data_IF_480838540565
#
_entry.id   IF_480838540565
#
_cell.length_a   1.000
_cell.length_b   1.000
_cell.length_c   1.000
_cell.angle_alpha   90.00
_cell.angle_beta   90.00
_cell.angle_gamma   90.00
#
_symmetry.space_group_name_H-M   'P 1'
#
loop_
_entity.id
_entity.type
_entity.pdbx_description
1 polymer ?
#
# COMPACT_ATOMS: atom_id res chain seq x y z
N UNK A 1 4.53 -10.10 -16.39
CA UNK A 1 4.97 -9.53 -15.86
C UNK A 1 6.88 -9.90 -15.73
N UNK A 2 6.54 -11.05 -15.24
CA UNK A 2 7.61 -12.50 -15.15
C UNK A 2 8.78 -12.35 -16.86
N UNK A 3 8.04 -12.18 -17.85
CA UNK A 3 8.69 -11.90 -19.22
C UNK A 3 9.27 -10.84 -19.33
N UNK A 4 9.16 -9.90 -18.71
CA UNK A 4 9.42 -8.47 -19.07
C UNK A 4 9.87 -7.77 -17.27
N UNK A 5 10.38 -8.53 -16.55
CA UNK A 5 10.95 -8.05 -15.06
C UNK A 5 11.60 -7.24 -15.33
N UNK A 6 12.73 -7.24 -16.26
CA UNK A 6 13.88 -6.14 -16.23
C UNK A 6 13.23 -4.62 -16.87
N UNK A 7 12.04 -4.66 -17.12
CA UNK A 7 11.29 -3.15 -17.68
C UNK A 7 10.77 -2.69 -16.56
N UNK A 8 11.32 -1.57 -16.12
CA UNK A 8 10.39 -0.52 -15.25
C UNK A 8 9.29 0.17 -15.42
N UNK A 9 9.15 0.59 -17.46
CA UNK A 9 8.26 1.01 -17.40
C UNK A 9 6.76 -0.46 -17.90
N UNK A 10 6.78 -1.50 -18.32
CA UNK A 10 5.97 -2.12 -18.61
C UNK A 10 5.37 -2.68 -17.38
N UNK A 11 6.32 -2.73 -15.83
CA UNK A 11 5.77 -2.93 -14.58
C UNK A 11 5.19 -2.07 -14.23
N UNK A 12 5.74 -0.52 -14.21
CA UNK A 12 5.30 0.67 -14.07
C UNK A 12 3.28 0.39 -14.85
N UNK A 13 3.40 0.38 -15.65
CA UNK A 13 2.22 -0.19 -16.91
C UNK A 13 0.96 -1.30 -16.22
N UNK A 14 2.05 -2.34 -16.00
CA UNK A 14 1.26 -3.49 -15.19
C UNK A 14 0.60 -3.52 -14.36
N UNK A 15 1.22 -2.98 -13.21
CA UNK A 15 0.66 -2.50 -12.08
C UNK A 15 -0.76 -1.31 -11.98
N UNK A 16 -0.61 -0.55 -12.94
CA UNK A 16 -1.76 0.12 -13.11
C UNK A 16 -2.49 -0.30 -13.68
N UNK A 17 -2.23 -1.16 -14.77
CA UNK A 17 -3.25 -1.89 -14.93
C UNK A 17 -3.97 -2.69 -14.43
N UNK A 18 -3.37 -3.86 -13.50
CA UNK A 18 -3.58 -4.15 -11.96
C UNK A 18 -4.49 -3.78 -11.22
N UNK A 19 -4.09 -2.58 -10.83
CA UNK A 19 -4.57 -1.42 -9.95
C UNK A 19 -6.67 -1.11 -10.81
N UNK A 20 -6.10 -0.97 -12.21
CA UNK A 20 -7.83 -0.64 -13.10
C UNK A 20 -8.56 -1.58 -13.08
N UNK A 21 -8.22 -2.70 -13.38
CA UNK A 21 -8.90 -4.08 -13.69
C UNK A 21 -9.80 -4.10 -11.47
N UNK A 22 -8.98 -4.42 -11.00
CA UNK A 22 -9.27 -4.57 -9.74
C UNK A 22 -10.49 -3.03 -9.39
N UNK A 23 -10.89 -2.59 -10.10
CA UNK A 23 -12.07 -1.68 -9.36
C UNK A 23 -13.00 -2.76 -10.40
N UNK A 24 -13.06 -3.41 -10.74
CA UNK A 24 -14.39 -4.09 -11.37
C UNK A 24 -14.05 -5.81 -10.05
N UNK A 25 -15.10 -6.17 -9.43
CA UNK A 25 -15.28 -7.13 -8.95
C UNK A 25 -15.21 -8.32 -9.33
N UNK A 26 -15.69 -8.34 -10.60
CA UNK A 26 -15.68 -9.84 -11.59
C UNK A 26 -14.00 -10.01 -11.56
N UNK A 27 -12.94 -9.48 -11.53
CA UNK A 27 -11.66 -9.62 -11.50
C UNK A 27 -10.56 -10.11 -10.27
N UNK A 28 -11.46 -10.06 -9.23
CA UNK A 28 -10.77 -9.85 -7.80
C UNK A 28 -10.21 -11.20 -8.00
N UNK A 29 -11.38 -12.40 -8.31
CA UNK A 29 -10.19 -13.95 -7.55
C UNK A 29 -9.14 -14.05 -8.67
N UNK A 30 -9.49 -13.76 -9.77
CA UNK A 30 -8.47 -13.89 -10.70
C UNK A 30 -7.16 -13.03 -10.37
N UNK A 31 -7.12 -12.03 -10.08
CA UNK A 31 -5.86 -10.95 -9.38
C UNK A 31 -5.30 -11.49 -8.16
N UNK A 32 -6.23 -11.45 -7.04
CA UNK A 32 -5.45 -11.88 -5.99
C UNK A 32 -4.47 -13.00 -5.31
N UNK A 33 -4.56 -13.97 -6.44
CA UNK A 33 -3.41 -14.91 -5.84
C UNK A 33 -1.99 -14.76 -6.81
N UNK A 34 -1.78 -14.40 -8.33
CA UNK A 34 -0.89 -14.54 -9.22
C UNK A 34 -0.25 -13.00 -9.02
N UNK A 35 -1.49 -11.82 -8.73
CA UNK A 35 -0.81 -10.97 -9.26
C UNK A 35 -0.12 -10.22 -7.89
N UNK A 36 -0.43 -9.97 -6.49
CA UNK A 36 0.10 -10.22 -5.39
C UNK A 36 1.51 -10.39 -5.45
N UNK A 37 1.65 -11.53 -5.36
CA UNK A 37 2.91 -12.04 -5.75
C UNK A 37 4.13 -11.23 -6.47
N UNK A 38 3.32 -11.18 -8.12
CA UNK A 38 4.56 -10.47 -8.81
C UNK A 38 4.45 -9.15 -8.70
N UNK A 39 3.45 -8.27 -8.07
CA UNK A 39 3.50 -7.03 -7.73
C UNK A 39 4.62 -7.00 -6.91
N UNK A 40 5.13 -7.56 -5.90
CA UNK A 40 5.45 -7.44 -4.61
C UNK A 40 7.33 -7.59 -4.79
N UNK A 41 7.19 -8.99 -5.93
CA UNK A 41 8.71 -9.71 -6.19
C UNK A 41 9.48 -8.03 -7.16
N UNK A 42 8.26 -7.62 -7.96
CA UNK A 42 8.48 -6.55 -9.13
C UNK A 42 9.23 -5.24 -8.06
N UNK A 43 8.08 -4.92 -7.29
CA UNK A 43 8.21 -3.47 -6.27
C UNK A 43 9.73 -3.56 -5.73
N UNK A 44 10.03 -5.16 -5.05
CA UNK A 44 11.27 -5.25 -4.72
C UNK A 44 12.75 -4.48 -5.90
N UNK A 45 12.62 -5.82 -7.21
CA UNK A 45 13.47 -5.71 -7.94
C UNK A 45 13.75 -4.21 -8.69
N UNK A 46 12.48 -3.45 -8.84
CA UNK A 46 12.49 -1.86 -8.85
C UNK A 46 12.60 -1.04 -7.95
N UNK A 47 12.53 -1.40 -6.46
CA UNK A 47 12.25 -0.33 -5.89
C UNK A 47 12.99 0.86 -5.85
N UNK A 48 14.11 1.23 -6.55
CA UNK A 48 14.48 2.59 -6.78
C UNK A 48 13.69 3.38 -7.44
N UNK A 49 12.81 3.15 -8.37
CA UNK A 49 11.88 3.59 -9.19
C UNK A 49 10.41 3.87 -8.63
N UNK A 50 10.53 5.11 -8.52
CA UNK A 50 9.28 5.55 -7.56
C UNK A 50 8.15 5.30 -8.07
N UNK A 51 7.72 5.61 -9.72
CA UNK A 51 6.59 5.25 -10.14
C UNK A 51 6.33 3.77 -10.09
N UNK A 52 6.76 3.12 -10.09
CA UNK A 52 6.68 1.27 -10.08
C UNK A 52 6.43 1.07 -8.84
N UNK A 53 7.03 1.89 -7.47
CA UNK A 53 6.53 1.61 -5.78
C UNK A 53 5.36 1.86 -5.91
N UNK A 54 4.97 3.27 -6.26
CA UNK A 54 3.89 3.71 -6.33
C UNK A 54 2.63 3.50 -6.86
N UNK A 55 2.68 2.73 -8.35
CA UNK A 55 1.65 2.41 -8.85
C UNK A 55 1.28 0.80 -8.30
N UNK A 56 2.35 0.03 -7.70
CA UNK A 56 2.87 -1.04 -6.99
C UNK A 56 1.51 -1.25 -5.36
N UNK A 57 2.27 0.14 -4.79
CA UNK A 57 1.52 0.40 -3.63
C UNK A 57 -0.05 0.40 -3.55
N UNK A 58 -0.17 1.69 -4.39
CA UNK A 58 -1.84 1.46 -5.27
C UNK A 58 -2.59 0.18 -5.28
N UNK A 59 -1.86 -0.73 -6.22
CA UNK A 59 -2.34 -1.62 -6.85
C UNK A 59 -2.88 -2.95 -5.64
N UNK A 60 -1.56 -2.84 -4.92
CA UNK A 60 -2.19 -3.43 -3.56
C UNK A 60 -3.16 -3.22 -2.50
N UNK A 61 -3.07 -1.83 -2.33
CA UNK A 61 -4.69 -1.18 -2.03
C UNK A 61 -5.42 -1.71 -2.48
N UNK A 62 -5.74 -1.77 -3.83
CA UNK A 62 -7.01 -1.90 -4.31
C UNK A 62 -7.39 -3.77 -4.38
N UNK A 63 -6.66 -4.36 -4.43
CA UNK A 63 -6.67 -5.38 -4.29
C UNK A 63 -6.90 -5.97 -2.43
N UNK A 64 -6.49 -5.45 -1.66
CA UNK A 64 -6.70 -5.28 -0.33
C UNK A 64 -8.15 -5.45 0.07
N UNK A 65 -9.14 -4.49 -0.75
CA UNK A 65 -10.36 -4.35 -0.09
C UNK A 65 -11.13 -5.27 -0.78
N UNK A 66 -10.78 -6.08 -1.62
CA UNK A 66 -11.70 -7.51 -2.35
C UNK A 66 -11.96 -8.44 -1.23
N UNK A 67 -10.89 -8.73 0.18
CA UNK A 67 -11.37 -9.19 1.33
C UNK A 67 -10.08 -9.70 2.19
N UNK A 68 -10.07 -9.77 3.20
CA UNK A 68 -8.84 -10.07 4.50
C UNK A 68 -8.37 -11.38 3.61
N UNK A 69 -8.48 -12.31 3.06
CA UNK A 69 -7.47 -12.55 2.75
C UNK A 69 -6.53 -12.42 1.69
N UNK A 70 -7.05 -11.50 0.78
CA UNK A 70 -6.25 -10.28 -0.08
C UNK A 70 -5.17 -9.26 1.09
N UNK A 71 -5.64 -8.92 1.97
CA UNK A 71 -4.74 -8.45 2.89
C UNK A 71 -3.75 -9.77 3.61
N UNK A 72 -4.00 -10.76 4.29
CA UNK A 72 -3.02 -12.01 4.41
C UNK A 72 -1.97 -12.27 3.57
N UNK A 73 -2.26 -12.21 1.96
CA UNK A 73 -1.58 -12.46 0.84
C UNK A 73 -0.38 -11.11 0.73
N UNK A 74 -0.59 -10.32 0.88
CA UNK A 74 0.19 -8.84 1.26
C UNK A 74 0.67 -9.14 2.04
N UNK A 75 0.28 -9.37 3.34
CA UNK A 75 1.89 -9.61 4.63
C UNK A 75 2.62 -10.67 4.00
N UNK A 76 2.03 -12.07 3.85
CA UNK A 76 2.64 -13.02 3.34
C UNK A 76 2.91 -13.90 2.10
N UNK A 77 2.88 -12.71 0.48
CA UNK A 77 2.73 -13.77 -0.46
C UNK A 77 3.11 -14.98 -1.32
N UNK A 78 4.28 -15.01 -0.08
CA UNK A 78 4.98 -16.73 0.12
C UNK A 78 5.84 -17.08 1.09
N UNK A 79 5.98 -18.00 1.49
CA UNK A 79 6.64 -18.40 2.68
C UNK A 79 8.31 -18.06 2.99
N UNK A 80 8.45 -17.69 2.01
CA UNK A 80 10.03 -16.87 1.84
C UNK A 80 10.13 -15.57 2.39
N UNK A 81 9.23 -14.82 1.59
CA UNK A 81 9.28 -13.29 1.36
C UNK A 81 8.02 -13.08 2.30
N UNK A 82 8.50 -11.84 3.30
CA UNK A 82 7.19 -11.13 3.68
C UNK A 82 7.27 -10.00 3.22
N UNK A 83 5.79 -10.18 2.62
CA UNK A 83 5.53 -8.92 1.61
C UNK A 83 5.28 -7.39 2.75
N UNK A 84 5.60 -7.22 3.71
CA UNK A 84 5.45 -6.04 4.37
C UNK A 84 6.64 -5.55 4.67
N UNK A 85 7.80 -6.32 4.69
CA UNK A 85 9.24 -6.16 4.61
C UNK A 85 9.57 -5.21 3.12
N UNK A 86 9.56 -6.36 2.18
CA UNK A 86 9.51 -5.61 0.72
C UNK A 86 8.63 -3.94 0.90
N UNK A 87 7.70 -4.07 1.21
CA UNK A 87 7.07 -2.64 1.25
C UNK A 87 7.64 -1.77 1.96
N UNK A 88 7.85 -2.09 3.10
CA UNK A 88 8.06 -0.84 4.47
C UNK A 88 9.86 -0.28 3.66
N UNK A 89 10.81 -1.56 3.36
CA UNK A 89 12.19 -1.15 2.72
C UNK A 89 11.75 0.05 1.40
N UNK A 90 10.50 -0.53 0.55
CA UNK A 90 10.51 0.77 -0.64
C UNK A 90 9.98 1.78 -0.30
N UNK A 91 9.31 2.21 0.96
CA UNK A 91 8.84 3.44 1.30
C UNK A 91 10.02 3.79 1.92
N UNK A 92 10.67 2.83 2.94
CA UNK A 92 11.78 4.19 3.53
C UNK A 92 12.81 4.39 2.75
N UNK A 93 13.08 3.75 1.22
CA UNK A 93 14.32 4.25 0.16
C UNK A 93 13.50 6.24 -0.33
N UNK A 94 12.40 5.58 -0.58
CA UNK A 94 11.26 6.89 -1.00
C UNK A 94 10.97 8.06 0.03
N UNK A 95 11.40 7.76 1.43
CA UNK A 95 10.55 8.20 2.69
C UNK A 95 10.24 10.07 2.50
N UNK A 96 11.21 10.72 1.37
CA UNK A 96 10.96 11.96 0.99
C UNK A 96 9.52 12.27 -0.32
N UNK A 97 9.11 11.15 -1.00
CA UNK A 97 8.13 11.11 -1.88
C UNK A 97 6.71 11.30 -0.95
N UNK A 98 6.36 12.67 -1.75
CA UNK A 98 5.02 12.55 -0.97
C UNK A 98 3.66 11.72 -1.77
N UNK A 99 4.21 11.30 -2.82
CA UNK A 99 3.51 10.03 -3.78
C UNK A 99 3.12 8.77 -3.00
N UNK A 100 4.19 8.58 -2.33
CA UNK A 100 5.21 6.98 -1.76
C UNK A 100 4.13 7.42 -0.43
N UNK A 101 4.26 8.25 0.59
CA UNK A 101 3.59 8.80 1.70
C UNK A 101 1.81 8.00 1.62
N UNK A 102 1.53 8.79 0.53
CA UNK A 102 0.23 8.90 0.16
C UNK A 102 -0.49 7.36 0.28
N UNK A 103 0.05 6.68 -1.08
CA UNK A 103 -0.27 5.19 -1.65
C UNK A 103 0.31 4.23 -0.34
N UNK A 104 1.19 4.42 0.53
CA UNK A 104 1.49 3.72 1.76
C UNK A 104 0.53 3.64 2.57
N UNK A 105 0.15 5.21 2.62
CA UNK A 105 -1.02 5.36 3.84
C UNK A 105 -2.95 5.02 3.29
N UNK A 106 -2.79 4.79 2.26
CA UNK A 106 -3.89 4.44 1.73
C UNK A 106 -3.86 2.62 1.75
N UNK A 107 -2.71 2.13 1.29
CA UNK A 107 -2.73 0.53 1.65
C UNK A 107 -2.91 0.33 3.24
N UNK A 108 -2.32 0.98 3.97
CA UNK A 108 -2.26 0.67 5.82
C UNK A 108 -3.76 1.19 5.58
N UNK A 109 -4.28 1.85 5.26
CA UNK A 109 -5.65 2.31 5.58
C UNK A 109 -6.91 0.96 5.38
N UNK A 110 -6.34 0.27 4.36
CA UNK A 110 -7.05 -0.90 3.80
C UNK A 110 -6.76 -2.16 4.39
N UNK A 111 -5.47 -2.26 4.77
CA UNK A 111 -5.12 -3.59 5.61
C UNK A 111 -5.39 -3.13 7.27
N UNK A 112 -6.10 -1.94 7.75
CA UNK A 112 -6.24 -1.60 8.94
C UNK A 112 -7.93 -1.69 9.23
N UNK A 113 -8.28 -2.46 8.25
CA UNK A 113 -10.01 -2.50 8.39
C UNK A 113 -9.89 -4.25 8.98
N UNK A 114 -9.26 -4.50 9.01
CA UNK A 114 -9.05 -6.24 9.61
C UNK A 114 -8.17 -6.33 10.60
N UNK A 115 -8.70 -6.70 11.91
CA UNK A 115 -8.43 -6.33 13.23
C UNK A 115 -7.01 -7.54 12.91
N UNK A 116 -7.51 -8.69 12.90
CA UNK A 116 -6.29 -9.54 13.01
C UNK A 116 -5.01 -9.11 12.09
N UNK A 117 -5.18 -8.73 10.34
CA UNK A 117 -4.03 -7.91 9.83
C UNK A 117 -3.37 -7.10 10.95
N UNK A 118 -4.12 -5.93 11.74
CA UNK A 118 -3.91 -4.60 12.58
C UNK A 118 -2.97 -5.48 13.47
N UNK A 119 -2.57 -6.70 13.72
CA UNK A 119 -1.98 -7.41 15.23
C UNK A 119 -0.71 -7.70 14.30
N UNK A 120 -0.70 -8.24 13.67
CA UNK A 120 0.45 -8.51 12.35
C UNK A 120 1.40 -6.92 12.34
N UNK A 121 0.25 -6.49 11.86
CA UNK A 121 0.96 -4.81 11.79
C UNK A 121 1.72 -4.03 12.37
N UNK A 122 1.42 -4.13 13.90
CA UNK A 122 1.91 -4.45 15.02
C UNK A 122 3.25 -4.52 15.61
N UNK A 123 3.87 -5.61 14.77
CA UNK A 123 5.03 -6.44 15.07
C UNK A 123 6.10 -5.50 15.09
N UNK A 124 6.95 -5.60 16.44
CA UNK A 124 7.69 -4.40 16.66
C UNK A 124 9.02 -4.59 15.17
N UNK A 125 9.41 -5.30 14.49
CA UNK A 125 9.76 -6.31 13.47
C UNK A 125 9.66 -5.25 12.32
N UNK A 126 8.25 -5.01 11.75
CA UNK A 126 8.19 -4.03 10.40
C UNK A 126 8.18 -2.58 10.97
N UNK A 127 8.19 -2.23 11.83
CA UNK A 127 8.32 -0.67 12.72
C UNK A 127 6.79 -0.10 11.74
N UNK A 128 6.03 -0.64 11.41
CA UNK A 128 4.82 0.20 10.47
C UNK A 128 4.59 1.41 11.21
N UNK A 129 4.37 1.07 12.77
CA UNK A 129 3.55 2.59 13.26
C UNK A 129 4.79 3.32 12.98
N UNK A 130 6.06 3.37 13.45
CA UNK A 130 6.57 4.45 13.37
C UNK A 130 7.45 4.95 11.95
N UNK A 131 6.76 4.54 10.50
CA UNK A 131 6.91 4.83 9.65
C UNK A 131 5.71 5.59 9.55
N UNK A 132 4.42 5.07 10.00
CA UNK A 132 3.22 6.21 10.21
C UNK A 132 3.51 7.52 10.93
N UNK A 133 4.38 7.43 12.16
CA UNK A 133 4.40 8.42 12.93
C UNK A 133 5.34 9.42 12.06
N UNK A 134 6.62 9.09 11.28
CA UNK A 134 7.29 9.93 10.59
C UNK A 134 7.25 10.58 9.56
N UNK A 135 6.37 9.81 8.77
CA UNK A 135 5.14 10.08 7.66
C UNK A 135 4.22 11.82 8.48
N UNK A 136 3.23 11.07 9.14
CA UNK A 136 2.67 12.09 9.35
C UNK A 136 3.29 13.63 10.00
N UNK A 137 5.16 13.09 10.68
CA UNK A 137 5.49 14.43 11.07
C UNK A 137 5.54 15.34 9.74
N UNK A 138 6.28 14.44 9.05
CA UNK A 138 6.96 15.06 7.89
C UNK A 138 6.33 15.71 7.00
N UNK A 139 4.58 15.27 6.46
CA UNK A 139 3.75 15.88 5.55
C UNK A 139 2.63 16.33 6.34
N UNK A 140 2.73 16.81 7.53
CA UNK A 140 1.52 17.83 8.86
C UNK A 140 0.73 18.30 7.90
N UNK A 141 1.11 19.32 6.80
CA UNK A 141 0.78 20.19 5.68
C UNK A 141 0.06 19.42 5.38
N UNK A 142 -0.25 18.23 4.70
CA UNK A 142 -1.07 17.52 3.82
C UNK A 142 -1.97 17.10 4.25
N UNK A 143 -3.11 17.36 3.94
CA UNK A 143 -4.37 17.03 4.86
C UNK A 143 -4.80 15.75 4.94
N UNK A 144 -4.43 15.10 3.55
CA UNK A 144 -5.04 13.62 3.27
C UNK A 144 -4.04 12.62 3.59
N UNK A 145 -2.66 13.43 4.07
CA UNK A 145 -1.87 12.23 4.74
C UNK A 145 -1.88 12.41 6.38
N UNK A 146 -2.43 13.53 6.82
CA UNK A 146 -2.41 14.35 8.01
C UNK A 146 -3.69 12.88 8.50
N UNK A 147 -4.81 13.16 7.97
CA UNK A 147 -5.97 12.45 8.48
C UNK A 147 -5.71 10.86 8.26
N UNK A 148 -5.41 10.60 7.16
CA UNK A 148 -5.00 8.88 7.09
C UNK A 148 -3.82 8.41 8.41
N UNK A 149 -2.84 9.29 8.42
CA UNK A 149 -1.92 8.43 9.32
C UNK A 149 -2.94 8.75 11.00
N UNK A 150 -3.55 9.98 10.94
CA UNK A 150 -4.24 9.81 12.54
C UNK A 150 -5.35 8.71 12.16
N UNK A 151 -5.73 8.03 11.53
CA UNK A 151 -7.29 7.05 11.53
C UNK A 151 -5.76 5.95 11.84
N UNK A 152 -4.94 5.58 11.14
CA UNK A 152 -4.11 4.60 11.03
C UNK A 152 -3.34 4.40 12.51
N UNK A 153 -2.86 5.90 13.04
CA UNK A 153 -2.36 4.88 13.89
C UNK A 153 -3.14 5.35 15.21
N UNK A 154 -4.27 5.68 15.12
CA UNK A 154 -5.67 5.26 16.59
C UNK A 154 -5.76 3.71 16.29
N UNK A 155 -5.39 3.08 15.43
CA UNK A 155 -5.38 1.50 15.11
C UNK A 155 -4.46 0.64 15.67
N UNK A 156 -3.31 1.75 15.61
CA UNK A 156 -2.19 1.07 16.38
C UNK A 156 -2.23 1.43 18.30
N UNK A 157 -3.21 2.54 18.48
CA UNK A 157 -3.77 2.52 20.06
C UNK A 157 -3.03 3.83 20.57
N UNK A 158 -2.09 4.79 19.27
CA UNK A 158 -1.89 6.03 19.61
C UNK A 158 -3.05 6.89 19.65
N UNK A 159 -3.32 7.86 20.91
CA UNK A 159 -4.36 8.70 20.93
C UNK A 159 -6.24 8.11 20.65
N UNK A 160 -5.96 7.14 21.62
CA UNK A 160 -7.44 6.71 21.20
C UNK A 160 -8.85 6.95 21.81
N UNK A 161 -8.43 8.48 21.85
CA UNK A 161 -9.87 9.12 22.67
C UNK A 161 -10.57 9.27 22.00
N UNK A 162 -10.65 9.31 20.92
CA UNK A 162 -12.10 9.43 19.30
C UNK A 162 -11.53 9.26 18.48
N UNK A 163 -11.96 7.73 17.60
CA UNK A 163 -11.64 7.39 16.47
C UNK A 163 -11.76 8.31 15.07
N UNK A 164 -10.81 9.17 14.19
CA UNK A 164 -11.02 9.76 13.14
C UNK A 164 -12.11 9.13 12.33
N UNK A 165 -12.76 9.98 11.67
CA UNK A 165 -13.09 9.69 10.44
C UNK A 165 -12.42 9.02 9.36
N UNK A 166 -12.89 8.00 8.99
CA UNK A 166 -11.82 7.30 7.94
C UNK A 166 -12.02 7.86 6.58
N UNK A 167 -11.19 8.04 5.64
CA UNK A 167 -11.27 9.12 4.79
C UNK A 167 -11.91 7.91 3.53
N UNK A 168 -12.58 8.37 2.34
CA UNK A 168 -13.21 7.13 1.08
C UNK A 168 -11.84 6.15 0.60
N UNK A 169 -12.05 4.96 0.60
CA UNK A 169 -11.47 4.00 0.65
C UNK A 169 -11.14 4.47 -1.29
N UNK A 170 -9.27 3.41 -1.21
CA UNK A 170 -8.99 3.54 -2.22
C UNK A 170 -9.33 3.18 -3.63
N UNK A 171 -10.49 2.20 -3.91
CA UNK A 171 -11.60 2.15 -4.91
C UNK A 171 -12.09 3.16 -5.50
N UNK A 172 -12.67 4.17 -4.22
CA UNK A 172 -13.78 5.20 -4.18
C UNK A 172 -13.24 6.39 -4.27
N UNK A 173 -11.61 6.74 -4.69
CA UNK A 173 -10.97 8.09 -4.40
C UNK A 173 -10.87 8.11 -6.58
N UNK A 174 -11.12 9.52 -6.82
CA UNK A 174 -11.24 9.43 -8.20
C UNK A 174 -9.83 9.23 -8.55
N UNK A 175 -9.32 8.66 -9.52
CA UNK A 175 -8.01 8.80 -9.85
C UNK A 175 -7.12 10.05 -9.96
N UNK A 176 -6.60 10.49 -9.11
CA UNK A 176 -5.84 11.85 -9.03
C UNK A 176 -4.95 11.73 -10.72
N UNK A 177 -5.60 12.53 -11.48
CA UNK A 177 -5.11 12.77 -12.83
C UNK A 177 -3.80 13.24 -13.09
N UNK A 178 -2.54 12.13 -13.17
CA UNK A 178 -1.18 11.98 -13.21
C UNK A 178 -0.84 13.93 -13.19
N UNK A 179 -0.35 13.96 -11.71
CA UNK A 179 -0.15 15.51 -11.70
C UNK A 179 1.36 15.67 -12.01
N UNK A 180 1.36 15.82 -13.76
CA UNK A 180 2.05 16.86 -14.11
C UNK A 180 2.75 17.48 -13.81
N UNK A 181 3.68 17.23 -12.97
CA UNK A 181 4.90 18.08 -12.93
C UNK A 181 6.54 17.50 -13.34
#
# INVERSE_FOLDING_TARGET
METHADSSELIESACSAIWSLSLEDDNVDVLSDVAITLIIESMEKHVTRVKVVKSALMALASIVTCGEECAYRVLSPSNDVTGLKVITNAVNQHKNEVDIAESFCTLLLELTEYDDVVNELKSPSLRIKQIAMNIRKQFRSNEEISGATEVILSKFGVNAQRAPQRPPSARSRPRSAVRNR
#
